data_IF_266371317662
#
_entry.id   IF_266371317662
#
_cell.length_a   1.000
_cell.length_b   1.000
_cell.length_c   1.000
_cell.angle_alpha   90.00
_cell.angle_beta   90.00
_cell.angle_gamma   90.00
#
_symmetry.space_group_name_H-M   'P 1'
#
loop_
_entity.id
_entity.type
_entity.pdbx_description
1 polymer ?
#
# COMPACT_ATOMS: atom_id res chain seq x y z
N UNK A 1 20.18 -12.49 -22.59
CA UNK A 1 19.22 -12.14 -22.45
C UNK A 1 18.97 -12.91 -22.16
N UNK A 2 19.00 -12.93 -22.25
CA UNK A 2 17.99 -12.95 -22.16
C UNK A 2 17.77 -12.75 -21.48
N UNK A 3 17.34 -13.07 -21.66
CA UNK A 3 16.40 -12.99 -20.65
C UNK A 3 16.06 -13.31 -21.43
N UNK A 4 16.08 -12.75 -21.32
CA UNK A 4 15.33 -12.90 -21.38
C UNK A 4 14.13 -13.18 -21.37
N UNK A 5 14.62 -12.85 -21.42
CA UNK A 5 13.62 -13.29 -21.80
C UNK A 5 12.61 -13.73 -21.42
N UNK A 6 13.47 -13.84 -21.76
CA UNK A 6 12.29 -14.64 -21.08
C UNK A 6 11.19 -14.93 -21.65
N UNK A 7 10.81 -15.30 -20.96
CA UNK A 7 9.33 -15.13 -21.22
C UNK A 7 8.82 -14.39 -22.27
N UNK A 8 9.21 -14.41 -23.20
CA UNK A 8 8.42 -13.84 -23.83
C UNK A 8 8.51 -11.92 -24.29
N UNK A 9 8.02 -11.25 -22.89
CA UNK A 9 7.67 -10.50 -22.46
C UNK A 9 8.62 -9.93 -21.35
N UNK A 10 9.80 -9.00 -21.62
CA UNK A 10 10.44 -8.77 -20.49
C UNK A 10 9.90 -8.03 -19.44
N UNK A 11 10.36 -8.26 -18.10
CA UNK A 11 9.63 -7.64 -17.21
C UNK A 11 10.89 -6.21 -17.19
N UNK A 12 10.05 -4.93 -17.37
CA UNK A 12 10.71 -3.88 -17.01
C UNK A 12 11.64 -3.74 -15.79
N UNK A 13 12.89 -2.78 -16.03
CA UNK A 13 13.41 -3.48 -14.26
C UNK A 13 12.70 -1.99 -13.36
N UNK A 14 12.60 -2.45 -12.10
CA UNK A 14 12.41 -1.87 -11.29
C UNK A 14 12.90 -0.51 -10.80
N UNK A 15 13.51 0.39 -11.19
CA UNK A 15 13.94 1.74 -11.22
C UNK A 15 14.23 2.69 -10.33
N UNK A 16 12.52 2.93 -10.05
CA UNK A 16 12.59 4.28 -9.39
C UNK A 16 11.71 3.76 -8.26
N UNK A 17 12.55 4.10 -7.13
CA UNK A 17 12.24 4.20 -5.93
C UNK A 17 11.53 5.50 -5.30
N UNK A 18 9.80 5.48 -5.20
CA UNK A 18 9.71 6.45 -4.41
C UNK A 18 9.33 6.52 -2.78
N UNK A 19 9.48 7.43 -2.18
CA UNK A 19 9.51 6.91 -0.54
C UNK A 19 8.36 8.37 -0.38
N UNK A 20 7.19 7.59 0.64
CA UNK A 20 6.36 8.75 1.13
C UNK A 20 6.06 8.52 2.56
N UNK A 21 6.17 9.31 3.57
CA UNK A 21 5.87 8.95 4.64
C UNK A 21 4.56 9.60 4.63
N UNK A 22 3.95 9.08 5.97
CA UNK A 22 2.60 9.80 6.22
C UNK A 22 2.32 9.71 7.82
N UNK A 23 1.51 10.38 8.08
CA UNK A 23 1.20 11.27 9.34
C UNK A 23 -0.06 10.37 9.54
N UNK A 24 -0.84 10.48 11.29
CA UNK A 24 -2.14 9.52 11.42
C UNK A 24 -3.47 10.17 10.81
N UNK A 25 -3.23 11.29 9.65
CA UNK A 25 -4.12 11.69 9.49
C UNK A 25 -3.78 11.58 7.41
N UNK A 26 -2.78 11.20 7.40
CA UNK A 26 -2.55 10.98 5.91
C UNK A 26 -3.38 9.87 5.37
N UNK A 27 -4.02 9.99 3.72
CA UNK A 27 -4.04 8.71 3.47
C UNK A 27 -3.78 9.00 1.85
N UNK A 28 -2.96 8.12 1.09
CA UNK A 28 -2.25 8.28 -0.32
C UNK A 28 -3.02 7.31 -1.21
N UNK A 29 -3.41 8.40 -1.96
CA UNK A 29 -3.47 6.89 -3.75
C UNK A 29 -3.00 6.59 -4.15
N UNK A 30 -2.24 5.51 -4.46
CA UNK A 30 -1.16 4.97 -5.60
C UNK A 30 -1.93 4.08 -6.93
N UNK A 31 -1.51 4.79 -7.37
CA UNK A 31 -1.54 4.18 -9.14
C UNK A 31 -0.48 3.54 -9.34
N UNK A 32 -0.71 1.69 -9.42
CA UNK A 32 0.33 0.81 -9.26
C UNK A 32 0.20 0.11 -10.71
N UNK A 33 0.69 -0.48 -10.91
CA UNK A 33 1.22 -1.64 -12.07
C UNK A 33 1.43 -2.91 -11.45
N UNK A 34 1.12 -4.31 -12.29
CA UNK A 34 1.68 -5.67 -11.28
C UNK A 34 2.95 -5.74 -12.03
N UNK A 35 3.55 -5.99 -10.77
CA UNK A 35 4.97 -6.10 -10.34
C UNK A 35 5.61 -5.14 -9.71
N UNK A 36 5.20 -4.00 -9.59
CA UNK A 36 5.63 -3.18 -8.96
C UNK A 36 5.85 -3.61 -6.80
N UNK A 37 6.70 -3.11 -6.53
CA UNK A 37 6.94 -3.77 -4.79
C UNK A 37 6.57 -2.37 -4.08
N UNK A 38 5.67 -2.77 -2.73
CA UNK A 38 5.68 -1.94 -1.84
C UNK A 38 6.74 -2.39 -1.12
N UNK A 39 7.16 -1.35 -0.25
CA UNK A 39 8.01 -1.94 1.34
C UNK A 39 7.54 -1.12 2.46
N UNK A 40 7.82 -1.70 3.88
CA UNK A 40 7.13 -1.38 4.68
C UNK A 40 8.62 -0.66 5.19
N UNK A 41 8.75 0.55 5.45
CA UNK A 41 9.94 0.92 5.91
C UNK A 41 9.52 1.69 7.39
N UNK A 42 8.87 2.35 8.07
CA UNK A 42 8.68 2.55 9.30
C UNK A 42 7.20 2.34 9.83
N UNK A 43 7.19 2.21 10.91
CA UNK A 43 5.49 2.00 11.42
C UNK A 43 4.97 1.11 10.76
N UNK A 44 3.55 1.15 10.94
CA UNK A 44 2.56 0.04 10.33
C UNK A 44 1.93 0.95 9.21
N UNK A 45 1.66 0.40 7.97
CA UNK A 45 1.26 1.03 7.18
C UNK A 45 -0.04 0.24 6.67
N UNK A 46 -0.55 0.83 6.37
CA UNK A 46 -2.08 -0.11 5.99
C UNK A 46 -2.17 -0.09 4.21
N UNK A 47 -2.85 -1.14 3.62
CA UNK A 47 -3.11 -0.82 2.66
C UNK A 47 -4.37 -1.27 2.07
N UNK A 48 -4.68 -1.04 1.65
CA UNK A 48 -6.50 -1.23 0.89
C UNK A 48 -6.15 -1.16 -0.91
N UNK A 49 -6.87 -2.13 -1.44
CA UNK A 49 -6.69 -2.73 -2.86
C UNK A 49 -8.34 -2.81 -3.32
N UNK A 50 -8.69 -1.83 -4.19
CA UNK A 50 -9.63 -1.04 -4.88
C UNK A 50 -10.38 -2.71 -5.05
N UNK A 51 -11.64 -3.20 -4.88
CA UNK A 51 -12.21 -4.27 -5.28
C UNK A 51 -11.53 -5.46 -4.51
N UNK A 52 -10.26 -5.46 -3.71
CA UNK A 52 -10.52 -6.45 -2.68
C UNK A 52 -10.86 -6.53 -1.48
N UNK A 53 -11.38 -8.00 -0.81
CA UNK A 53 -12.19 -7.49 0.38
C UNK A 53 -10.88 -7.20 1.62
N UNK A 54 -10.04 -7.89 1.09
CA UNK A 54 -8.92 -7.81 2.62
C UNK A 54 -8.06 -6.87 2.47
N UNK A 55 -7.75 -6.29 3.76
CA UNK A 55 -6.93 -5.27 3.72
C UNK A 55 -5.48 -6.00 4.62
N UNK A 56 -4.41 -4.83 3.96
CA UNK A 56 -3.18 -5.47 4.00
C UNK A 56 -2.20 -4.62 5.39
N UNK A 57 -1.72 -5.02 6.33
CA UNK A 57 -0.78 -4.12 6.89
C UNK A 57 0.46 -4.48 6.97
N UNK A 58 1.47 -3.74 6.28
CA UNK A 58 3.04 -3.78 5.83
C UNK A 58 3.73 -3.19 7.15
N UNK A 59 4.48 -4.42 8.01
CA UNK A 59 5.16 -3.92 8.59
C UNK A 59 6.64 -3.52 8.33
N UNK A 60 7.66 -2.88 9.25
CA UNK A 60 8.74 -2.41 8.98
C UNK A 60 9.61 -3.95 8.27
N UNK A 61 10.35 -3.67 6.99
CA UNK A 61 10.98 -4.79 6.51
C UNK A 61 10.14 -5.79 5.58
N UNK A 62 8.93 -5.69 5.57
CA UNK A 62 7.57 -6.72 4.72
C UNK A 62 7.94 -5.73 3.36
N UNK A 63 7.60 -6.91 2.46
CA UNK A 63 7.30 -6.49 1.21
C UNK A 63 5.80 -7.22 0.71
N UNK A 64 5.29 -6.04 -0.43
CA UNK A 64 3.98 -6.72 -1.18
C UNK A 64 4.43 -6.34 -2.44
N UNK A 65 4.36 -7.70 -3.43
CA UNK A 65 4.44 -7.03 -4.82
C UNK A 65 2.98 -7.07 -5.56
N UNK A 66 2.81 -6.12 -5.91
CA UNK A 66 1.66 -6.04 -6.91
C UNK A 66 1.44 -6.70 -7.71
N UNK A 67 0.05 -7.60 -7.86
CA UNK A 67 0.15 -8.47 -8.68
C UNK A 67 -0.80 -8.33 -9.98
N UNK A 68 -1.83 -7.16 -9.79
CA UNK A 68 -2.83 -6.86 -10.72
C UNK A 68 -2.58 -5.06 -10.69
N UNK A 69 -2.20 -4.63 -11.90
CA UNK A 69 -2.63 -2.70 -11.73
C UNK A 69 -3.88 -2.51 -11.28
N UNK A 70 -3.88 -1.41 -10.83
CA UNK A 70 -4.62 -0.34 -10.34
C UNK A 70 -4.71 0.49 -9.08
N UNK A 71 -5.73 0.80 -8.18
CA UNK A 71 -5.85 1.94 -6.94
C UNK A 71 -5.85 1.15 -6.02
N UNK A 72 -4.20 1.61 -5.06
CA UNK A 72 -3.99 1.39 -3.93
C UNK A 72 -4.28 2.87 -2.65
N UNK A 73 -4.57 2.56 -1.72
CA UNK A 73 -4.92 2.84 -0.48
C UNK A 73 -4.17 3.13 0.16
N UNK A 74 -3.61 3.98 0.89
CA UNK A 74 -2.46 3.37 1.42
C UNK A 74 -2.29 4.85 2.82
N UNK A 75 -2.26 3.97 4.07
CA UNK A 75 -2.39 4.89 5.51
C UNK A 75 -1.61 4.26 6.59
N UNK A 76 -1.18 5.34 7.42
CA UNK A 76 -0.53 4.93 8.64
C UNK A 76 -1.39 5.02 10.06
N UNK A 77 -1.28 3.72 10.85
CA UNK A 77 -1.89 3.09 12.52
C UNK A 77 -1.76 4.72 13.08
N UNK A 78 -0.43 5.36 12.70
CA UNK A 78 -0.09 6.40 13.75
C UNK A 78 1.06 7.53 12.71
N UNK A 79 2.21 7.15 12.35
CA UNK A 79 2.68 7.30 11.18
C UNK A 79 3.78 6.26 10.82
N UNK A 80 4.14 6.42 9.68
CA UNK A 80 4.86 5.16 8.97
C UNK A 80 5.50 6.16 7.32
N UNK A 81 5.99 4.85 6.89
CA UNK A 81 7.01 5.27 5.48
C UNK A 81 7.24 3.95 5.24
N UNK A 82 6.96 4.48 3.90
CA UNK A 82 6.43 3.09 2.75
C UNK A 82 7.38 3.73 1.76
N UNK A 83 8.36 2.83 1.03
CA UNK A 83 8.47 2.95 -0.56
C UNK A 83 8.10 2.08 -1.30
N UNK A 84 8.02 2.72 -2.50
CA UNK A 84 7.38 2.05 -3.77
C UNK A 84 8.68 1.86 -5.03
N UNK A 85 8.74 0.60 -5.35
CA UNK A 85 9.72 0.19 -6.47
C UNK A 85 8.85 -0.08 -7.48
N UNK A 86 9.61 0.81 -8.13
CA UNK A 86 8.84 0.62 -10.05
C UNK A 86 9.66 0.93 -10.96
N UNK A 87 8.93 0.53 -11.99
CA UNK A 87 9.89 0.61 -13.48
C UNK A 87 9.60 2.15 -14.16
N UNK A 88 8.47 2.78 -13.44
CA UNK A 88 8.49 4.08 -13.71
C UNK A 88 8.32 5.06 -12.55
N UNK A 89 7.77 6.40 -12.95
CA UNK A 89 7.45 6.87 -11.42
C UNK A 89 6.15 6.98 -11.24
N UNK A 90 6.07 6.56 -9.92
CA UNK A 90 4.77 6.30 -9.26
C UNK A 90 3.52 7.60 -9.25
N UNK A 91 2.89 7.15 -9.63
CA UNK A 91 1.86 8.40 -10.20
C UNK A 91 0.84 7.66 -8.55
N UNK A 92 0.82 9.07 -7.76
CA UNK A 92 0.22 9.18 -6.33
C UNK A 92 -0.43 10.51 -6.25
N UNK A 93 -0.92 10.69 -5.33
CA UNK A 93 -1.68 11.91 -4.45
C UNK A 93 -2.20 11.77 -3.30
N UNK A 94 -1.84 12.68 -2.32
CA UNK A 94 -2.31 12.62 -0.92
C UNK A 94 -4.10 13.16 -1.11
N UNK A 95 -4.72 12.25 -0.66
CA UNK A 95 -5.69 12.43 -0.67
C UNK A 95 -6.34 13.36 1.00
N UNK A 96 -6.83 14.19 0.58
CA UNK A 96 -7.02 15.29 1.64
C UNK A 96 -8.99 14.60 2.20
N UNK A 97 -8.85 14.21 3.50
CA UNK A 97 -10.85 13.58 3.82
C UNK A 97 -11.55 14.80 3.90
N UNK A 98 -12.20 14.28 3.81
CA UNK A 98 -13.21 15.57 4.11
C UNK A 98 -13.02 15.89 5.96
N UNK A 99 -13.52 17.40 6.18
CA UNK A 99 -13.55 17.61 7.75
C UNK A 99 -13.94 16.82 8.73
N UNK A 100 -15.57 16.19 8.00
CA UNK A 100 -15.96 15.32 9.01
C UNK A 100 -15.47 13.75 9.19
N UNK A 101 -14.65 13.79 7.72
CA UNK A 101 -13.18 12.17 8.08
C UNK A 101 -12.97 12.03 8.83
N UNK A 102 -12.24 12.80 9.87
CA UNK A 102 -11.23 12.92 11.01
C UNK A 102 -11.81 11.33 11.39
N UNK A 103 -12.72 11.56 12.52
CA UNK A 103 -13.74 10.65 12.70
C UNK A 103 -14.29 9.59 12.72
N UNK A 104 -13.98 9.76 11.06
CA UNK A 104 -14.60 8.60 10.58
C UNK A 104 -14.02 7.71 10.03
N UNK A 105 -12.52 8.36 9.75
CA UNK A 105 -11.04 7.55 9.76
C UNK A 105 -10.91 6.81 11.04
N UNK A 106 -11.00 7.71 12.05
CA UNK A 106 -10.15 6.72 13.42
C UNK A 106 -11.41 5.66 13.56
N UNK A 107 -12.76 5.38 12.93
CA UNK A 107 -13.96 4.94 13.28
C UNK A 107 -13.27 3.28 12.56
N UNK A 108 -12.94 4.15 11.38
CA UNK A 108 -12.66 2.92 10.04
C UNK A 108 -11.62 2.01 10.75
N UNK A 109 -10.52 2.85 10.97
CA UNK A 109 -9.49 2.20 11.80
C UNK A 109 -9.43 1.67 13.07
N UNK A 110 -10.71 1.51 13.61
CA UNK A 110 -10.92 1.11 14.84
C UNK A 110 -11.84 -0.08 14.50
N UNK A 111 -12.63 -0.19 13.58
CA UNK A 111 -13.40 -1.19 12.96
C UNK A 111 -12.67 -2.15 12.16
N UNK A 112 -11.24 -1.81 11.44
CA UNK A 112 -10.72 -2.96 11.04
C UNK A 112 -9.56 -3.24 11.83
N UNK A 113 -9.02 -2.99 12.79
CA UNK A 113 -8.61 -3.89 14.15
C UNK A 113 -9.11 -4.91 14.74
N UNK A 114 -10.58 -4.18 14.89
CA UNK A 114 -11.48 -5.22 15.52
C UNK A 114 -11.89 -6.14 14.01
N UNK A 115 -12.09 -6.09 13.34
CA UNK A 115 -11.68 -7.04 12.38
C UNK A 115 -10.97 -8.66 12.25
N UNK A 116 -9.45 -7.59 12.77
CA UNK A 116 -8.59 -8.69 12.27
C UNK A 116 -8.80 -9.59 14.08
N UNK A 117 -8.69 -8.61 14.95
CA UNK A 117 -9.13 -9.57 16.48
C UNK A 117 -10.10 -10.78 15.80
N UNK A 118 -11.33 -10.52 15.58
CA UNK A 118 -11.89 -11.25 15.44
C UNK A 118 -11.53 -12.46 14.06
N UNK A 119 -10.82 -12.57 13.34
CA UNK A 119 -10.63 -13.68 12.60
C UNK A 119 -9.42 -14.14 12.65
N UNK A 120 -8.58 -13.53 13.85
CA UNK A 120 -7.57 -14.12 14.80
C UNK A 120 -8.52 -15.13 16.03
N UNK A 121 -9.35 -14.59 16.42
CA UNK A 121 -10.71 -15.24 17.88
C UNK A 121 -11.03 -16.43 16.62
N UNK A 122 -11.56 -16.41 15.70
CA UNK A 122 -12.07 -17.60 14.84
C UNK A 122 -11.32 -19.08 14.46
N UNK A 123 -9.71 -18.45 14.86
CA UNK A 123 -8.96 -19.87 14.78
C UNK A 123 -8.19 -20.00 15.72
#
# INVERSE_FOLDING_TARGET
MIATHLNGKPQAALSVRTTLGLSDHDLLALTVQAGDQLRGERGTVWITIDGQAQDILLEPGEMLQVSQAGQLNVSALHSGCVSVLAARPLAWQRVRPARVSWQARRTQAANWLGRLSNLASAH
#
